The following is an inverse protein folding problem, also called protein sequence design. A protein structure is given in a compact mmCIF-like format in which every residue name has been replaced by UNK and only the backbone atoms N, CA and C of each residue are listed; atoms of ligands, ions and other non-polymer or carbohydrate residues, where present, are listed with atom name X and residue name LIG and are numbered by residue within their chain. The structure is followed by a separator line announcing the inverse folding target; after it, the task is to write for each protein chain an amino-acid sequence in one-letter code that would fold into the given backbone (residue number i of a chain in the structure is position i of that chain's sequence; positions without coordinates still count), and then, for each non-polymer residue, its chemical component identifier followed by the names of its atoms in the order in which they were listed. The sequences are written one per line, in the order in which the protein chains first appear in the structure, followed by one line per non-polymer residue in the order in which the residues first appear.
data_IF_424328486274
#
_entry.id   IF_424328486274
#
_cell.length_a   1.000
_cell.length_b   1.000
_cell.length_c   1.000
_cell.angle_alpha   90.00
_cell.angle_beta   90.00
_cell.angle_gamma   90.00
#
_symmetry.space_group_name_H-M   'P 1'
#
loop_
_entity.id
_entity.type
_entity.pdbx_description
1 polymer ?
#
# COMPACT_ATOMS: atom_id res chain seq x y z
N UNK A 1 15.64 -17.16 -6.16
CA UNK A 1 14.90 -17.31 -7.95
C UNK A 1 13.83 -16.20 -7.69
N UNK A 2 13.42 -14.91 -8.47
CA UNK A 2 12.67 -14.38 -8.28
C UNK A 2 11.51 -15.01 -8.89
N UNK A 3 10.30 -15.25 -8.62
CA UNK A 3 9.11 -15.53 -9.34
C UNK A 3 8.58 -14.38 -9.38
N UNK A 4 8.18 -13.51 -10.67
CA UNK A 4 7.18 -12.71 -11.29
C UNK A 4 5.93 -12.50 -10.35
N UNK A 5 6.18 -11.86 -9.21
CA UNK A 5 4.85 -11.32 -8.89
C UNK A 5 3.40 -10.75 -9.36
N UNK A 6 1.97 -11.70 -9.38
CA UNK A 6 1.16 -11.08 -10.17
C UNK A 6 1.14 -9.86 -10.70
N UNK A 7 0.84 -9.52 -11.84
CA UNK A 7 0.67 -7.75 -12.19
C UNK A 7 -0.70 -7.74 -12.02
N UNK A 8 -0.49 -6.71 -10.65
CA UNK A 8 -2.24 -6.20 -9.95
C UNK A 8 -1.82 -5.12 -10.84
N UNK A 9 -3.02 -5.74 -12.13
CA UNK A 9 -3.16 -4.49 -12.89
C UNK A 9 -3.65 -3.18 -12.45
N UNK A 10 -2.31 -2.23 -12.67
CA UNK A 10 -2.61 -0.64 -13.05
C UNK A 10 -3.54 -0.41 -14.05
N UNK A 11 -4.36 0.09 -13.66
CA UNK A 11 -5.47 0.63 -14.07
C UNK A 11 -5.00 1.22 -16.01
N UNK A 12 -5.74 1.27 -16.51
CA UNK A 12 -5.69 1.38 -18.40
C UNK A 12 -5.10 2.74 -18.57
N UNK A 13 -4.36 3.40 -17.90
CA UNK A 13 -3.91 4.75 -18.02
C UNK A 13 -2.61 5.41 -17.68
N UNK A 14 -2.04 4.72 -16.55
CA UNK A 14 -0.94 5.14 -15.85
C UNK A 14 -0.10 3.92 -15.85
N UNK A 15 1.69 4.10 -16.82
CA UNK A 15 2.52 3.78 -17.20
C UNK A 15 3.30 4.02 -16.08
N UNK A 16 4.69 3.21 -16.10
CA UNK A 16 6.40 3.35 -15.19
C UNK A 16 6.72 4.66 -16.32
N UNK A 17 5.99 5.11 -16.92
CA UNK A 17 6.63 6.68 -17.83
C UNK A 17 6.22 7.72 -16.81
N UNK A 18 5.25 7.52 -15.91
CA UNK A 18 4.88 8.39 -15.25
C UNK A 18 5.28 8.08 -13.83
N UNK A 19 5.95 7.58 -13.03
CA UNK A 19 6.46 7.47 -11.72
C UNK A 19 5.50 7.79 -10.74
N UNK A 20 5.57 8.88 -10.24
CA UNK A 20 4.42 9.87 -9.53
C UNK A 20 3.17 10.06 -9.38
N UNK A 21 2.90 9.29 -10.99
CA UNK A 21 0.84 9.24 -10.85
C UNK A 21 0.81 7.62 -10.78
N UNK A 22 1.72 7.31 -11.42
CA UNK A 22 1.74 6.05 -10.71
C UNK A 22 1.69 5.55 -9.29
N UNK A 23 2.77 6.27 -8.43
CA UNK A 23 2.41 6.05 -7.12
C UNK A 23 0.95 6.85 -6.31
N UNK A 24 0.81 7.25 -7.35
CA UNK A 24 -0.66 8.38 -6.65
C UNK A 24 -1.87 7.08 -7.02
N UNK A 25 -1.90 6.63 -8.29
CA UNK A 25 -2.81 5.42 -8.73
C UNK A 25 -2.85 4.01 -7.14
N UNK A 26 -1.30 4.02 -6.83
CA UNK A 26 -1.14 3.24 -5.84
C UNK A 26 -1.93 3.30 -4.99
N UNK A 27 -1.79 5.01 -4.32
CA UNK A 27 -2.58 5.34 -3.11
C UNK A 27 -3.99 5.36 -3.44
N UNK A 28 -4.61 5.80 -4.45
CA UNK A 28 -5.55 5.77 -4.83
C UNK A 28 -6.27 4.26 -4.36
N UNK A 29 -5.90 3.13 -4.61
CA UNK A 29 -6.12 1.77 -4.92
C UNK A 29 -6.14 0.91 -3.26
N UNK A 30 -4.93 1.91 -2.61
CA UNK A 30 -4.53 1.40 -1.27
C UNK A 30 -5.86 2.18 -0.80
N UNK A 31 -6.51 3.32 -0.54
CA UNK A 31 -7.40 4.11 -0.02
C UNK A 31 -8.69 2.88 -0.18
N UNK A 32 -9.21 2.72 -1.24
CA UNK A 32 -10.13 1.25 -1.45
C UNK A 32 -9.84 0.36 -1.13
N UNK A 33 -8.86 -0.08 -1.03
CA UNK A 33 -8.77 -1.61 0.02
C UNK A 33 -8.93 -1.14 1.52
N UNK A 34 -8.37 -0.21 2.16
CA UNK A 34 -8.52 0.34 3.58
C UNK A 34 -9.60 0.81 3.71
N UNK A 35 -11.06 1.04 2.78
CA UNK A 35 -12.57 0.80 2.44
C UNK A 35 -13.25 -0.21 2.30
N UNK A 36 -12.61 -1.07 1.95
CA UNK A 36 -13.02 -2.65 1.37
C UNK A 36 -13.06 -2.95 2.83
N UNK A 37 -11.89 -2.67 3.65
CA UNK A 37 -11.58 -3.57 5.37
C UNK A 37 -12.37 -2.75 6.44
N UNK A 38 -12.65 -1.76 6.21
CA UNK A 38 -13.61 -1.22 6.88
C UNK A 38 -15.22 -1.43 6.26
N UNK A 39 -15.17 -2.06 5.49
CA UNK A 39 -17.16 -2.54 5.06
C UNK A 39 -16.88 -3.72 5.73
N UNK A 40 -15.74 -4.93 5.41
CA UNK A 40 -15.86 -5.84 5.72
C UNK A 40 -15.75 -5.97 7.38
N UNK A 41 -15.32 -5.60 8.19
CA UNK A 41 -15.84 -5.52 9.69
C UNK A 41 -17.22 -5.15 10.01
N UNK A 42 -18.17 -4.31 9.37
CA UNK A 42 -19.07 -4.23 9.41
C UNK A 42 -19.89 -5.44 8.98
N UNK A 43 -19.54 -6.13 8.10
CA UNK A 43 -20.40 -7.01 7.64
C UNK A 43 -20.37 -8.27 8.28
N UNK A 44 -19.20 -8.32 8.69
CA UNK A 44 -19.32 -9.46 9.76
C UNK A 44 -19.64 -9.48 11.21
N UNK A 45 -19.80 -8.61 11.29
CA UNK A 45 -20.80 -7.81 12.31
C UNK A 45 -21.84 -8.22 12.24
N UNK A 46 -22.72 -8.22 10.70
CA UNK A 46 -24.15 -8.25 10.38
C UNK A 46 -24.29 -9.59 9.90
N UNK A 47 -23.38 -10.04 9.48
CA UNK A 47 -23.71 -11.23 8.27
C UNK A 47 -23.15 -12.16 8.57
N UNK A 48 -21.62 -12.38 9.56
CA UNK A 48 -21.05 -13.07 9.62
C UNK A 48 -19.77 -13.31 8.70
N UNK A 49 -19.08 -14.54 8.74
CA UNK A 49 -18.06 -15.01 7.61
C UNK A 49 -18.16 -15.95 6.44
N UNK A 50 -19.44 -14.99 5.51
CA UNK A 50 -20.12 -15.75 4.05
C UNK A 50 -19.16 -15.38 3.15
N UNK A 51 -19.73 -15.88 1.69
CA UNK A 51 -18.70 -15.63 0.90
C UNK A 51 -18.30 -14.55 0.42
N UNK A 52 -19.29 -13.53 0.20
CA UNK A 52 -18.51 -12.19 0.51
C UNK A 52 -17.42 -11.56 0.86
N UNK A 53 -17.71 -12.30 2.43
CA UNK A 53 -16.97 -11.61 3.53
C UNK A 53 -15.45 -12.57 2.90
N UNK A 54 -15.52 -13.30 2.60
CA UNK A 54 -14.17 -14.12 2.62
C UNK A 54 -13.26 -13.91 1.06
N UNK A 55 -14.26 -13.44 0.11
CA UNK A 55 -14.27 -13.08 -1.20
C UNK A 55 -13.12 -11.70 -0.50
N UNK A 56 -13.87 -10.60 0.15
CA UNK A 56 -13.59 -9.18 0.34
C UNK A 56 -12.07 -9.50 1.20
N UNK A 57 -11.84 -10.26 2.37
CA UNK A 57 -10.67 -10.96 2.83
C UNK A 57 -9.85 -10.76 1.90
N UNK A 58 -9.74 -11.98 1.30
CA UNK A 58 -8.51 -12.59 0.05
C UNK A 58 -8.16 -11.14 -1.20
N UNK A 59 -8.88 -10.13 -0.96
CA UNK A 59 -8.76 -8.96 -2.04
C UNK A 59 -8.01 -8.25 -1.20
N UNK A 60 -7.91 -7.71 0.17
CA UNK A 60 -7.24 -7.35 1.20
C UNK A 60 -6.17 -7.54 1.42
N UNK A 61 -6.10 -8.89 1.91
CA UNK A 61 -4.77 -9.62 1.55
C UNK A 61 -3.90 -9.94 0.27
N UNK A 62 -4.54 -9.78 -0.81
CA UNK A 62 -3.78 -9.72 -1.73
C UNK A 62 -3.08 -8.81 -2.06
N UNK A 63 -3.53 -7.07 -1.84
CA UNK A 63 -3.28 -5.80 -1.86
C UNK A 63 -1.59 -5.86 -0.53
N UNK A 64 -2.36 -6.41 0.36
CA UNK A 64 -1.42 -5.73 1.51
C UNK A 64 -0.14 -6.60 1.46
N UNK A 65 -0.03 -7.85 0.91
CA UNK A 65 0.71 -8.68 0.67
C UNK A 65 1.93 -8.70 -0.19
N UNK A 66 1.34 -7.84 -1.28
CA UNK A 66 2.03 -7.96 -2.72
C UNK A 66 2.14 -6.47 -2.88
N UNK A 67 1.34 -5.52 -3.39
CA UNK A 67 1.22 -4.44 -3.36
C UNK A 67 2.10 -3.35 -2.37
N UNK A 68 1.65 -3.03 -1.50
CA UNK A 68 1.65 -2.21 -0.51
C UNK A 68 3.25 -2.42 -0.01
N UNK A 69 3.94 -3.84 0.04
CA UNK A 69 5.67 -3.20 0.15
C UNK A 69 6.49 -3.26 -0.97
N UNK A 70 5.77 -3.30 -2.14
CA UNK A 70 6.64 -2.92 -3.51
C UNK A 70 6.24 -0.96 -3.60
N UNK A 71 5.51 -0.80 -2.86
CA UNK A 71 4.92 0.37 -3.11
C UNK A 71 5.89 1.12 -2.14
N UNK A 72 6.20 0.98 -0.92
CA UNK A 72 7.09 0.98 -0.19
C UNK A 72 8.75 1.15 -0.40
N UNK A 73 9.12 0.25 -0.97
CA UNK A 73 9.96 0.21 -1.80
C UNK A 73 10.18 1.08 -2.43
N UNK A 74 9.31 1.15 -3.38
CA UNK A 74 9.48 2.33 -4.34
C UNK A 74 9.62 3.94 -3.57
N UNK A 75 9.21 3.80 -2.78
CA UNK A 75 9.14 5.45 -1.84
C UNK A 75 10.50 5.40 -1.34
N UNK A 76 11.31 4.45 -0.47
CA UNK A 76 12.58 4.64 -0.05
C UNK A 76 13.73 4.35 -0.86
N UNK A 77 13.28 3.69 -1.97
CA UNK A 77 14.58 3.94 -2.38
C UNK A 77 14.85 5.34 -4.30
N UNK A 78 13.26 5.89 -3.89
CA UNK A 78 13.31 6.74 -4.96
C UNK A 78 12.78 8.20 -4.25
N UNK A 79 12.19 8.07 -3.35
CA UNK A 79 11.28 9.01 -2.59
C UNK A 79 12.20 10.06 -1.35
N UNK A 80 12.61 9.01 -0.46
CA UNK A 80 12.81 9.33 0.66
C UNK A 80 14.11 9.47 0.48
N UNK A 81 15.69 9.18 -0.39
CA UNK A 81 16.93 10.06 -0.57
C UNK A 81 16.41 11.44 -0.62
N UNK A 82 15.80 11.30 -1.95
CA UNK A 82 15.25 13.01 -2.64
C UNK A 82 14.92 14.14 -1.49
N UNK A 83 14.47 13.78 -0.40
CA UNK A 83 14.06 14.24 0.61
C UNK A 83 14.71 14.52 1.47
N UNK A 84 15.68 13.47 1.51
CA UNK A 84 16.66 13.98 2.74
C UNK A 84 17.68 15.15 2.14
N UNK A 85 18.22 14.58 0.44
CA UNK A 85 18.44 15.69 -0.32
C UNK A 85 18.05 16.90 -0.25
N UNK A 86 17.05 17.48 0.14
CA UNK A 86 16.32 18.57 -0.37
C UNK A 86 15.90 18.69 0.62
N UNK A 87 16.75 18.74 1.79
CA UNK A 87 16.92 19.54 3.83
C UNK A 87 15.02 18.69 4.59
N UNK A 88 14.81 17.76 3.94
CA UNK A 88 13.57 16.85 4.38
C UNK A 88 13.80 15.85 5.31
N UNK A 89 14.74 16.02 6.09
CA UNK A 89 15.32 14.62 6.36
C UNK A 89 14.49 14.16 7.99
N UNK A 90 13.98 15.25 8.41
CA UNK A 90 12.97 14.89 9.80
C UNK A 90 11.46 14.24 8.85
N UNK A 91 11.39 14.61 7.85
CA UNK A 91 9.97 13.59 7.01
C UNK A 91 10.28 12.70 6.25
N UNK A 92 11.51 12.44 5.82
CA UNK A 92 12.22 11.31 5.44
C UNK A 92 12.23 10.04 6.72
N UNK A 93 12.70 10.61 7.55
CA UNK A 93 12.70 9.37 8.83
C UNK A 93 11.60 9.06 9.24
N UNK A 94 10.33 10.08 9.42
CA UNK A 94 8.92 9.76 9.90
C UNK A 94 8.14 9.01 8.91
N UNK A 95 8.38 9.15 7.97
CA UNK A 95 7.66 8.33 6.87
C UNK A 95 8.25 6.80 6.80
N UNK A 96 9.31 6.17 6.58
CA UNK A 96 10.32 5.28 7.03
C UNK A 96 9.80 4.75 8.26
N UNK A 97 9.56 5.46 9.46
CA UNK A 97 9.49 4.99 10.75
C UNK A 97 7.64 4.57 10.64
N UNK A 98 6.83 4.96 9.84
CA UNK A 98 5.30 4.93 9.02
C UNK A 98 5.44 3.96 8.69
N UNK A 99 6.54 3.47 7.79
CA UNK A 99 6.35 2.11 6.98
C UNK A 99 6.76 0.93 7.58
N UNK A 100 7.75 1.02 8.84
CA UNK A 100 7.71 0.04 10.16
C UNK A 100 6.62 -0.72 11.06
N UNK A 101 6.09 0.95 10.92
CA UNK A 101 4.48 0.69 12.25
C UNK A 101 3.53 -0.05 11.20
N UNK A 102 3.76 0.13 9.88
CA UNK A 102 2.73 -0.68 9.11
C UNK A 102 2.68 -1.93 8.91
N UNK A 103 3.97 -2.22 8.80
CA UNK A 103 5.02 -3.86 8.37
C UNK A 103 4.46 -4.37 9.74
N UNK A 104 4.50 -4.24 10.96
CA UNK A 104 4.31 -4.38 11.86
C UNK A 104 2.69 -4.91 12.44
N UNK A 105 1.81 -4.08 12.09
CA UNK A 105 0.10 -3.87 12.17
C UNK A 105 -0.11 -4.51 11.15
N UNK A 106 0.29 -4.84 9.56
CA UNK A 106 0.11 -6.21 9.24
C UNK A 106 0.52 -7.53 9.22
N UNK A 107 1.40 -7.86 9.87
CA UNK A 107 1.58 -8.56 10.52
C UNK A 107 0.73 -9.48 11.60
N UNK A 108 0.15 -8.56 12.37
CA UNK A 108 -1.19 -8.91 13.37
C UNK A 108 -2.27 -9.00 12.69
N UNK A 109 -2.17 -8.16 12.27
CA UNK A 109 -3.92 -8.33 10.91
C UNK A 109 -3.74 -9.45 10.23
N UNK A 110 -3.13 -9.83 9.84
CA UNK A 110 -3.07 -10.58 8.51
C UNK A 110 -3.46 -11.73 8.98
N UNK A 111 -3.55 -12.93 9.99
CA UNK A 111 -4.12 -13.72 10.53
C UNK A 111 -5.53 -13.36 10.60
N UNK A 112 -5.94 -12.23 11.08
CA UNK A 112 -7.04 -12.56 11.14
C UNK A 112 -7.89 -12.38 9.77
N UNK A 113 -7.33 -11.71 8.60
CA UNK A 113 -7.97 -11.70 7.50
C UNK A 113 -8.02 -13.53 7.22
N UNK A 114 -6.69 -14.15 7.43
CA UNK A 114 -7.24 -15.59 6.68
C UNK A 114 -8.03 -16.14 7.79
N UNK A 115 -8.21 -15.91 8.85
CA UNK A 115 -9.26 -17.00 10.24
C UNK A 115 -10.83 -16.38 9.04
N UNK A 116 -10.71 -15.08 8.46
CA UNK A 116 -12.10 -14.82 7.83
C UNK A 116 -12.31 -15.53 6.40
N UNK A 117 -11.26 -16.00 5.76
CA UNK A 117 -11.08 -16.59 4.79
C UNK A 117 -11.33 -18.52 4.86
N UNK A 118 -10.56 -19.13 5.87
CA UNK A 118 -10.48 -20.43 6.31
C UNK A 118 -11.44 -20.97 6.93
N UNK A 119 -11.87 -20.54 7.72
CA UNK A 119 -12.12 -20.78 9.26
C UNK A 119 -13.66 -20.31 9.73
N UNK A 120 -13.15 -18.81 9.75
CA UNK A 120 -14.53 -18.46 10.30
C UNK A 120 -13.71 -17.70 11.43
N UNK A 121 -13.85 -16.45 11.44
CA UNK A 121 -13.01 -15.18 12.51
C UNK A 121 -14.10 -15.05 13.46
N UNK A 122 -14.01 -15.71 15.07
CA UNK A 122 -14.91 -16.13 15.77
C UNK A 122 -15.54 -14.38 16.26
N UNK A 123 -16.73 -14.41 16.57
CA UNK A 123 -17.45 -13.44 17.23
C UNK A 123 -16.83 -12.40 18.07
N UNK A 124 -16.62 -13.07 19.50
CA UNK A 124 -15.57 -13.01 20.57
C UNK A 124 -14.66 -12.08 20.22
N UNK A 125 -13.56 -12.54 19.26
CA UNK A 125 -12.85 -11.56 18.83
C UNK A 125 -13.07 -10.94 17.57
N UNK A 126 -14.30 -10.36 17.23
CA UNK A 126 -14.50 -9.52 15.97
C UNK A 126 -14.40 -8.51 16.52
N UNK A 127 -13.86 -8.01 17.54
CA UNK A 127 -14.23 -5.92 18.06
C UNK A 127 -12.94 -6.09 17.89
N UNK A 128 -11.82 -7.08 19.28
CA UNK A 128 -10.75 -6.76 18.93
C UNK A 128 -10.01 -6.18 17.59
N UNK A 129 -10.40 -7.56 16.47
CA UNK A 129 -9.93 -7.49 15.32
C UNK A 129 -10.55 -6.04 14.25
N UNK A 130 -11.84 -5.62 14.32
CA UNK A 130 -12.21 -4.35 13.78
C UNK A 130 -11.51 -3.19 14.06
N UNK A 131 -11.57 -3.18 15.82
CA UNK A 131 -10.51 -1.99 16.33
C UNK A 131 -8.83 -2.03 15.80
N UNK A 132 -8.25 -3.24 15.90
CA UNK A 132 -6.80 -3.22 15.26
C UNK A 132 -6.97 -2.54 13.43
N UNK A 133 -7.88 -3.12 12.57
CA UNK A 133 -7.89 -2.97 11.53
C UNK A 133 -8.52 -1.42 11.27
N UNK A 134 -9.11 -0.64 12.02
CA UNK A 134 -9.24 0.89 12.24
C UNK A 134 -8.00 1.54 12.26
N UNK A 135 -7.26 1.12 13.32
CA UNK A 135 -5.92 1.19 13.81
C UNK A 135 -5.28 1.50 12.83
N UNK A 136 -4.66 0.58 11.66
CA UNK A 136 -3.97 0.10 10.57
C UNK A 136 -4.55 1.19 9.66
N UNK A 137 -5.57 1.00 8.90
CA UNK A 137 -6.70 2.26 8.04
C UNK A 137 -6.01 3.75 8.59
N UNK A 138 -6.19 4.17 9.62
CA UNK A 138 -5.72 5.76 10.12
C UNK A 138 -4.51 5.99 10.05
N UNK A 139 -3.37 4.84 10.55
CA UNK A 139 -2.18 5.14 10.46
C UNK A 139 -2.01 5.40 8.91
N UNK A 140 -2.11 4.54 7.89
CA UNK A 140 -2.22 4.63 6.20
C UNK A 140 -2.91 5.92 5.63
N UNK A 141 -4.30 6.15 5.99
CA UNK A 141 -4.75 7.55 5.59
C UNK A 141 -3.81 8.81 6.36
N UNK A 142 -3.44 8.73 7.22
CA UNK A 142 -2.26 9.90 7.87
C UNK A 142 -1.06 9.89 6.92
N UNK A 143 -0.17 8.89 6.76
CA UNK A 143 0.89 8.44 5.96
C UNK A 143 0.93 8.81 4.40
N UNK A 144 -0.13 8.57 3.63
CA UNK A 144 -0.58 9.24 2.33
C UNK A 144 -0.91 10.40 2.18
N UNK A 145 -1.96 10.67 3.28
CA UNK A 145 -1.72 12.34 3.23
C UNK A 145 -0.50 13.19 3.53
N UNK A 146 0.45 12.83 4.26
CA UNK A 146 1.82 13.59 4.55
C UNK A 146 2.86 12.95 2.63
N UNK A 147 2.38 12.11 2.67
CA UNK A 147 3.16 11.95 1.38
C UNK A 147 3.31 13.04 0.08
N UNK A 148 1.56 12.91 -0.12
CA UNK A 148 0.87 13.68 -0.99
C UNK A 148 0.89 15.17 -0.91
N UNK A 149 0.45 15.74 0.21
CA UNK A 149 0.83 17.00 0.33
C UNK A 149 2.26 17.67 1.03
N UNK A 150 2.85 16.78 1.67
CA UNK A 150 4.56 17.33 1.74
C UNK A 150 5.60 16.39 0.87
N UNK A 151 5.83 15.19 0.68
CA UNK A 151 6.63 14.47 -0.12
C UNK A 151 6.84 15.07 -1.18
N UNK A 152 5.47 14.55 -2.38
CA UNK A 152 5.70 14.50 -3.85
C UNK A 152 6.04 15.91 -4.21
N UNK A 153 5.41 16.61 -3.52
CA UNK A 153 5.91 18.35 -4.52
C UNK A 153 7.25 18.48 -4.36
N UNK A 154 7.66 17.90 -2.96
CA UNK A 154 9.06 18.52 -2.73
C UNK A 154 9.95 17.54 -3.59
N UNK A 155 9.90 16.41 -4.01
CA UNK A 155 10.52 15.90 -4.42
C UNK A 155 10.35 15.32 -6.18
N UNK A 156 9.22 16.37 -6.99
CA UNK A 156 8.63 16.07 -8.21
C UNK A 156 9.38 17.70 -8.62
N UNK A 157 9.34 18.73 -8.25
CA UNK A 157 10.21 19.83 -8.58
C UNK A 157 11.11 19.83 -9.48
N UNK A 158 12.50 18.78 -9.25
CA UNK A 158 13.47 19.09 -9.16
C UNK A 158 14.13 17.26 -9.79
N UNK A 159 13.19 16.46 -10.96
CA UNK A 159 13.65 15.39 -11.26
C UNK A 159 13.43 15.89 -12.73
N UNK A 160 14.85 15.48 -13.50
CA UNK A 160 14.78 15.57 -15.00
C UNK A 160 14.01 14.67 -15.21
N UNK A 161 13.58 14.59 -17.04
CA UNK A 161 12.91 13.43 -17.39
C UNK A 161 13.71 12.33 -17.56
N UNK A 162 14.78 12.30 -17.29
CA UNK A 162 15.81 11.23 -17.42
C UNK A 162 16.12 10.17 -16.31
N UNK A 163 15.69 10.91 -14.98
CA UNK A 163 15.81 10.55 -13.40
C UNK A 163 14.69 10.02 -13.33
N UNK A 164 13.61 10.59 -13.87
CA UNK A 164 12.12 9.81 -13.50
C UNK A 164 11.79 8.64 -14.48
N UNK A 165 12.59 8.81 -16.13
CA UNK A 165 12.76 7.36 -16.84
C UNK A 165 13.52 6.36 -15.78
N UNK A 166 14.35 6.88 -15.49
CA UNK A 166 15.16 5.35 -14.54
C UNK A 166 14.69 4.96 -13.50
N UNK A 167 13.47 6.06 -12.36
CA UNK A 167 12.65 5.34 -11.62
C UNK A 167 11.58 4.38 -12.12
N UNK A 168 11.22 5.04 -12.92
CA UNK A 168 10.43 3.82 -13.50
C UNK A 168 10.82 2.84 -13.99
N UNK A 169 11.54 2.73 -14.98
CA UNK A 169 12.30 1.50 -15.45
C UNK A 169 12.42 0.20 -14.17
N UNK A 170 13.11 1.29 -13.08
CA UNK A 170 13.33 0.42 -11.76
C UNK A 170 12.31 -0.25 -10.94
N UNK A 171 11.25 0.45 -11.05
CA UNK A 171 9.45 0.36 -10.17
C UNK A 171 9.07 -0.61 -11.25
N UNK A 172 9.16 -0.94 -12.52
CA UNK A 172 8.48 -2.01 -13.24
C UNK A 172 9.34 -3.26 -13.63
N UNK A 173 10.45 -3.25 -13.30
CA UNK A 173 11.73 -4.01 -12.68
C UNK A 173 11.17 -5.01 -11.48
N UNK A 174 10.95 -4.00 -10.55
CA UNK A 174 10.62 -4.67 -9.11
C UNK A 174 8.94 -5.71 -9.24
N UNK A 175 8.50 -5.76 -10.46
CA UNK A 175 7.35 -6.01 -10.35
C UNK A 175 7.43 -7.04 -11.50
N UNK A 176 8.56 -7.56 -12.32
CA UNK A 176 8.47 -7.86 -13.43
C UNK A 176 7.83 -7.65 -15.01
N UNK A 177 7.45 -6.13 -14.92
CA UNK A 177 6.79 -5.52 -15.91
C UNK A 177 8.01 -5.32 -16.76
N UNK A 178 7.64 -5.12 -18.02
CA UNK A 178 8.29 -4.80 -19.37
C UNK A 178 8.86 -3.44 -18.78
N UNK A 179 10.00 -2.53 -18.68
CA UNK A 179 9.86 -1.30 -18.95
C UNK A 179 9.61 -0.10 -20.17
N UNK A 180 8.79 1.23 -19.91
CA UNK A 180 8.48 1.94 -20.50
C UNK A 180 9.16 2.35 -21.65
N UNK A 181 9.28 2.40 -22.47
CA UNK A 181 9.95 2.82 -24.21
C UNK A 181 10.38 3.83 -23.91
#
# INVERSE_FOLDING_TARGET
MNSPHPLLHTGPSVGFDQPFEMLAACHARMERSLDLLGRLGRHLHAQGCDAQARSAAADVLRYFDIAAPLHHQDEELHVLPLLRERGKAGLAARLRADHQVMEHDWARLRPDLLAVVDSGLDAQALPAAVARWRQFAALYRRHLAAEEAMAFPVVTGGLTPLQQQAMGNEMAARRGATPPR
#
